data_IF_843515852298
#
_entry.id   IF_843515852298
#
_cell.length_a   1.000
_cell.length_b   1.000
_cell.length_c   1.000
_cell.angle_alpha   90.00
_cell.angle_beta   90.00
_cell.angle_gamma   90.00
#
_symmetry.space_group_name_H-M   'P 1'
#
loop_
_entity.id
_entity.type
_entity.pdbx_description
1 polymer ?
#
# COMPACT_ATOMS: atom_id res chain seq x y z
N UNK A 1 24.09 -16.98 21.17
CA UNK A 1 23.25 -15.61 20.79
C UNK A 1 21.79 -15.85 20.89
N UNK A 2 20.94 -15.26 21.17
CA UNK A 2 19.86 -15.47 21.69
C UNK A 2 19.48 -14.91 20.08
N UNK A 3 18.02 -15.42 19.87
CA UNK A 3 17.51 -15.22 17.99
C UNK A 3 17.09 -14.49 17.83
N UNK A 4 17.56 -12.56 17.48
CA UNK A 4 17.25 -11.95 17.28
C UNK A 4 16.58 -11.57 15.98
N UNK A 5 14.99 -10.79 16.05
CA UNK A 5 14.40 -11.26 14.94
C UNK A 5 14.93 -9.69 14.13
N UNK A 6 14.96 -10.25 12.83
CA UNK A 6 15.05 -8.95 12.05
C UNK A 6 15.34 -8.31 11.55
N UNK A 7 15.37 -6.94 11.42
CA UNK A 7 14.81 -5.60 11.71
C UNK A 7 13.55 -5.06 10.75
N UNK A 8 13.77 -5.55 9.75
CA UNK A 8 13.01 -5.68 8.01
C UNK A 8 11.79 -6.83 8.32
N UNK A 9 11.86 -7.60 9.50
CA UNK A 9 10.71 -8.49 10.20
C UNK A 9 9.56 -7.48 10.79
N UNK A 10 9.95 -6.91 11.75
CA UNK A 10 9.61 -6.11 12.44
C UNK A 10 9.45 -4.93 11.83
N UNK A 11 9.54 -4.22 10.88
CA UNK A 11 8.88 -3.10 9.79
C UNK A 11 7.75 -3.53 9.23
N UNK A 12 8.02 -5.59 8.85
CA UNK A 12 6.90 -5.94 7.75
C UNK A 12 5.64 -5.82 8.85
N UNK A 13 5.72 -6.60 9.69
CA UNK A 13 4.81 -6.67 10.78
C UNK A 13 4.18 -5.19 11.00
N UNK A 14 4.83 -4.11 11.26
CA UNK A 14 3.67 -3.00 11.66
C UNK A 14 3.02 -2.21 10.12
N UNK A 15 3.76 -2.66 8.80
CA UNK A 15 2.64 -2.32 7.56
C UNK A 15 1.71 -3.44 7.45
N UNK A 16 1.77 -4.48 8.07
CA UNK A 16 0.38 -5.56 7.86
C UNK A 16 -0.64 -5.36 9.28
N UNK A 17 0.03 -4.46 10.26
CA UNK A 17 -0.63 -4.41 11.26
C UNK A 17 -1.97 -3.70 11.12
N UNK A 18 -3.55 -3.84 11.19
CA UNK A 18 -4.78 -3.32 11.83
C UNK A 18 -5.12 -2.30 10.18
N UNK A 19 -5.11 -0.89 10.35
CA UNK A 19 -5.52 -0.86 9.29
C UNK A 19 -4.93 0.21 8.03
N UNK A 20 -3.38 -0.55 7.90
CA UNK A 20 -2.52 -0.90 6.99
C UNK A 20 -2.77 -2.00 5.77
N UNK A 21 -3.37 -2.59 6.22
CA UNK A 21 -3.95 -3.60 5.59
C UNK A 21 -5.13 -3.61 4.76
N UNK A 22 -6.41 -2.91 5.33
CA UNK A 22 -7.44 -2.14 4.66
C UNK A 22 -7.04 -1.37 3.43
N UNK A 23 -5.83 -0.65 3.69
CA UNK A 23 -5.25 0.61 2.81
C UNK A 23 -4.42 -0.12 1.85
N UNK A 24 -4.00 -1.31 1.87
CA UNK A 24 -3.11 -1.79 0.99
C UNK A 24 -4.22 -2.64 -0.20
N UNK A 25 -5.17 -3.01 0.44
CA UNK A 25 -6.44 -3.59 -0.34
C UNK A 25 -6.98 -2.47 -1.10
N UNK A 26 -7.29 -1.94 -0.53
CA UNK A 26 -7.39 -0.50 -1.47
C UNK A 26 -6.97 -0.01 -2.06
N UNK A 27 -5.89 0.35 -2.22
CA UNK A 27 -4.32 0.13 -3.34
C UNK A 27 -4.65 -0.48 -3.82
N UNK A 28 -4.45 -1.92 -4.04
CA UNK A 28 -4.93 -3.20 -4.92
C UNK A 28 -5.77 -3.07 -6.02
N UNK A 29 -7.04 -2.44 -4.86
CA UNK A 29 -8.56 -2.41 -5.87
C UNK A 29 -8.32 -1.41 -6.43
N UNK A 30 -7.49 -0.22 -6.47
CA UNK A 30 -7.69 1.08 -7.33
C UNK A 30 -6.91 0.85 -8.55
N UNK A 31 -5.37 0.30 -8.70
CA UNK A 31 -4.86 -0.68 -9.67
C UNK A 31 -5.32 -1.41 -10.20
N UNK A 32 -6.29 -1.80 -9.95
CA UNK A 32 -6.63 -3.17 -10.95
C UNK A 32 -7.97 -2.50 -11.22
N UNK A 33 -8.80 -1.66 -10.88
CA UNK A 33 -9.86 -1.19 -11.27
C UNK A 33 -8.74 -0.28 -12.58
N UNK A 34 -7.94 0.30 -12.35
CA UNK A 34 -7.23 1.75 -13.82
C UNK A 34 -6.97 0.46 -14.66
N UNK A 35 -6.36 -0.80 -14.18
CA UNK A 35 -6.43 -2.15 -15.40
C UNK A 35 -7.08 -2.55 -16.22
N UNK A 36 -8.38 -2.54 -15.43
CA UNK A 36 -9.62 -2.56 -16.66
C UNK A 36 -10.05 -1.74 -17.22
N UNK A 37 -10.17 -0.15 -16.45
CA UNK A 37 -10.44 1.09 -17.23
C UNK A 37 -9.17 0.90 -18.57
N UNK A 38 -7.71 0.62 -18.70
CA UNK A 38 -6.86 0.93 -19.16
C UNK A 38 -6.89 0.22 -20.70
N UNK A 39 -7.85 -1.16 -20.60
CA UNK A 39 -8.26 -2.44 -20.97
C UNK A 39 -9.53 -2.53 -21.77
N UNK A 40 -10.65 -1.35 -21.48
CA UNK A 40 -11.95 -1.24 -22.26
C UNK A 40 -12.28 0.29 -22.60
N UNK A 41 -11.61 1.11 -22.00
CA UNK A 41 -12.17 2.13 -22.55
C UNK A 41 -10.29 3.30 -23.42
N UNK A 42 -10.48 3.84 -24.57
CA UNK A 42 -10.02 4.50 -25.11
C UNK A 42 -9.00 5.62 -24.73
N UNK A 43 -9.54 6.24 -23.61
CA UNK A 43 -9.05 7.63 -22.80
C UNK A 43 -9.38 7.06 -21.38
N UNK A 44 -8.77 6.26 -20.94
CA UNK A 44 -8.70 5.93 -18.93
C UNK A 44 -8.27 7.16 -18.31
N UNK A 45 -9.79 6.92 -17.46
CA UNK A 45 -9.16 8.50 -16.73
C UNK A 45 -8.22 7.80 -15.47
N UNK A 46 -7.14 8.59 -15.33
CA UNK A 46 -5.54 8.54 -14.36
C UNK A 46 -6.23 8.59 -13.06
N UNK A 47 -7.58 9.19 -12.91
CA UNK A 47 -7.83 9.02 -11.17
C UNK A 47 -7.00 7.94 -10.45
N UNK A 48 -8.27 6.73 -10.85
CA UNK A 48 -7.62 5.59 -9.75
C UNK A 48 -5.95 5.32 -10.05
N UNK A 49 -5.52 5.61 -10.77
CA UNK A 49 -4.00 5.58 -10.67
C UNK A 49 -3.59 6.37 -9.92
N UNK A 50 -3.73 7.41 -10.03
CA UNK A 50 -3.19 8.58 -8.66
C UNK A 50 -3.81 8.70 -7.62
N UNK A 51 -5.07 7.89 -7.31
CA UNK A 51 -5.51 7.36 -5.84
C UNK A 51 -4.72 6.34 -5.47
N UNK A 52 -4.47 5.13 -5.99
CA UNK A 52 -3.49 3.96 -5.84
C UNK A 52 -2.05 4.40 -5.65
N UNK A 53 -1.76 5.65 -6.05
CA UNK A 53 0.14 5.87 -5.70
C UNK A 53 -0.47 6.44 -4.47
N UNK A 54 -1.44 7.24 -4.47
CA UNK A 54 -1.23 8.36 -2.91
C UNK A 54 -1.77 7.36 -1.92
N UNK A 55 -2.50 6.43 -1.48
CA UNK A 55 -3.18 5.31 -0.87
C UNK A 55 -1.61 5.24 -0.63
N UNK A 56 -0.99 4.19 -1.50
CA UNK A 56 -0.14 3.72 -1.46
C UNK A 56 1.52 4.29 -0.56
N UNK A 57 1.48 5.40 -0.85
CA UNK A 57 2.17 6.75 -0.16
C UNK A 57 2.10 6.74 1.18
N UNK A 58 0.64 7.04 1.30
CA UNK A 58 0.05 6.81 3.05
C UNK A 58 0.60 5.55 3.87
N UNK A 59 0.30 4.47 3.15
CA UNK A 59 0.73 3.48 3.70
C UNK A 59 2.06 3.18 4.27
N UNK A 60 2.89 3.69 3.05
CA UNK A 60 4.38 3.52 3.35
C UNK A 60 4.85 4.74 4.44
N UNK A 61 4.16 6.06 4.47
CA UNK A 61 4.54 7.03 5.65
C UNK A 61 3.96 6.53 6.87
N UNK A 62 3.37 5.83 6.75
CA UNK A 62 2.06 5.53 8.11
C UNK A 62 2.99 4.39 8.79
N UNK A 63 3.48 3.60 8.10
CA UNK A 63 4.50 2.24 8.34
C UNK A 63 6.07 2.48 9.30
N UNK A 64 6.31 3.73 8.24
CA UNK A 64 7.79 4.60 9.11
C UNK A 64 7.31 5.36 10.10
N UNK A 65 6.34 6.08 9.96
CA UNK A 65 6.00 6.70 11.37
C UNK A 65 5.66 5.36 12.69
N UNK A 66 4.88 4.60 12.40
CA UNK A 66 4.81 3.61 13.49
C UNK A 66 5.96 2.80 13.45
N UNK A 67 6.71 2.81 12.89
CA UNK A 67 8.23 1.97 13.13
C UNK A 67 9.18 3.15 13.57
N UNK A 68 9.16 4.42 13.59
CA UNK A 68 9.83 5.31 14.76
C UNK A 68 9.46 5.84 15.98
N UNK A 69 8.31 5.39 16.41
CA UNK A 69 7.59 5.45 17.13
C UNK A 69 7.81 4.17 18.29
#
# INVERSE_FOLDING_TARGET
PPPTTPEWVKFCRQLFGGFSMLLWIGAILCFLAYGIQAGTEEEPQNDNLYLGVVLSAVVIITGCFSYYQ
#
